data_IF_993114705645
#
_entry.id   IF_993114705645
#
_cell.length_a   1.000
_cell.length_b   1.000
_cell.length_c   1.000
_cell.angle_alpha   90.00
_cell.angle_beta   90.00
_cell.angle_gamma   90.00
#
_symmetry.space_group_name_H-M   'P 1'
#
loop_
_entity.id
_entity.type
_entity.pdbx_description
1 polymer ?
#
# COMPACT_ATOMS: atom_id res chain seq x y z
N UNK A 1 -47.10 -24.78 -61.05
CA UNK A 1 -45.58 -24.83 -61.58
C UNK A 1 -45.45 -23.30 -61.66
N UNK A 2 -44.07 -23.30 -61.58
CA UNK A 2 -43.25 -21.72 -61.37
C UNK A 2 -43.37 -21.34 -59.63
N UNK A 3 -42.42 -21.54 -58.99
CA UNK A 3 -40.97 -21.60 -59.09
C UNK A 3 -40.33 -20.45 -57.72
N UNK A 4 -39.38 -20.73 -56.92
CA UNK A 4 -38.26 -20.79 -56.18
C UNK A 4 -38.40 -19.32 -55.65
N UNK A 5 -38.23 -19.52 -54.29
CA UNK A 5 -37.83 -18.00 -53.80
C UNK A 5 -37.12 -18.39 -52.27
N UNK A 6 -36.18 -19.67 -52.33
CA UNK A 6 -35.45 -19.62 -51.01
C UNK A 6 -34.51 -18.33 -50.93
N UNK A 7 -35.15 -17.81 -49.35
CA UNK A 7 -34.71 -16.74 -48.80
C UNK A 7 -33.84 -17.37 -47.03
N UNK A 8 -32.40 -17.19 -47.95
CA UNK A 8 -31.61 -17.87 -46.58
C UNK A 8 -31.31 -16.09 -45.58
N UNK A 9 -32.23 -16.38 -44.53
CA UNK A 9 -31.76 -15.86 -43.28
C UNK A 9 -30.62 -16.91 -42.49
N UNK A 10 -29.49 -16.74 -42.46
CA UNK A 10 -28.34 -17.12 -41.63
C UNK A 10 -28.30 -15.79 -40.77
N UNK A 11 -28.46 -15.41 -39.35
CA UNK A 11 -28.52 -14.12 -38.73
C UNK A 11 -28.33 -14.61 -37.61
N UNK A 12 -26.93 -14.17 -37.25
CA UNK A 12 -26.75 -13.76 -36.02
C UNK A 12 -26.57 -14.88 -34.95
N UNK A 13 -25.24 -15.01 -35.11
CA UNK A 13 -24.40 -15.83 -33.95
C UNK A 13 -24.70 -14.89 -32.39
N UNK A 14 -24.63 -15.69 -31.49
CA UNK A 14 -23.50 -15.55 -30.28
C UNK A 14 -22.99 -13.96 -29.70
N UNK A 15 -23.49 -13.71 -28.41
CA UNK A 15 -22.58 -13.61 -27.60
C UNK A 15 -22.23 -11.87 -27.24
N UNK A 16 -22.82 -11.35 -26.13
CA UNK A 16 -22.42 -9.94 -25.56
C UNK A 16 -22.87 -10.58 -23.90
N UNK A 17 -22.01 -11.57 -23.43
CA UNK A 17 -21.60 -11.33 -22.38
C UNK A 17 -20.20 -10.51 -21.88
N UNK A 18 -20.69 -9.51 -22.29
CA UNK A 18 -19.49 -8.42 -21.56
C UNK A 18 -18.89 -9.05 -20.28
N UNK A 19 -17.45 -9.17 -20.57
CA UNK A 19 -16.76 -9.61 -18.87
C UNK A 19 -16.20 -8.03 -18.21
N UNK A 20 -17.28 -8.34 -17.44
CA UNK A 20 -17.07 -7.26 -16.03
C UNK A 20 -15.61 -7.80 -15.30
N UNK A 21 -14.84 -7.92 -15.86
CA UNK A 21 -13.54 -8.05 -15.07
C UNK A 21 -13.29 -6.46 -14.60
N UNK A 22 -12.92 -6.62 -12.92
CA UNK A 22 -12.71 -5.33 -12.13
C UNK A 22 -11.36 -5.04 -13.19
N UNK A 23 -11.21 -3.81 -13.45
CA UNK A 23 -10.06 -2.95 -13.98
C UNK A 23 -9.18 -2.86 -12.80
N UNK A 24 -8.21 -3.93 -12.39
CA UNK A 24 -7.02 -3.45 -11.54
C UNK A 24 -6.59 -2.32 -11.67
N UNK A 25 -6.80 -1.30 -10.95
CA UNK A 25 -6.23 0.20 -11.48
C UNK A 25 -4.75 -0.62 -10.66
N UNK A 26 -3.48 -0.01 -11.32
CA UNK A 26 -2.02 -0.68 -10.81
C UNK A 26 -2.03 1.08 -9.35
N UNK A 27 -1.43 -0.24 -8.41
CA UNK A 27 -1.10 0.82 -7.34
C UNK A 27 -0.51 2.11 -7.39
N UNK A 28 -1.20 3.36 -7.03
CA UNK A 28 -0.63 4.45 -7.41
C UNK A 28 1.22 4.65 -6.62
N UNK A 29 1.59 5.44 -7.48
CA UNK A 29 3.16 5.32 -7.67
C UNK A 29 3.88 6.04 -5.97
N UNK A 30 2.94 6.25 -5.35
CA UNK A 30 3.65 6.41 -3.93
C UNK A 30 3.63 5.40 -3.15
N UNK A 31 2.47 4.57 -3.06
CA UNK A 31 2.39 3.19 -2.62
C UNK A 31 3.76 1.88 -3.20
N UNK A 32 4.10 2.25 -4.40
CA UNK A 32 5.06 1.29 -4.85
C UNK A 32 6.33 1.74 -4.55
N UNK A 33 6.53 3.13 -4.23
CA UNK A 33 7.64 3.88 -3.95
C UNK A 33 7.83 3.33 -2.50
N UNK A 34 6.84 3.33 -1.59
CA UNK A 34 6.86 2.85 -0.36
C UNK A 34 6.97 1.18 -0.35
N UNK A 35 6.45 0.79 -0.83
CA UNK A 35 6.76 -0.80 -0.64
C UNK A 35 7.76 -1.24 -1.34
N UNK A 36 8.14 -0.44 -2.32
CA UNK A 36 9.78 -0.99 -2.23
C UNK A 36 10.90 -0.33 -1.32
N UNK A 37 10.92 0.66 -0.23
CA UNK A 37 11.36 1.55 0.06
C UNK A 37 11.57 0.14 1.87
N UNK A 38 10.42 -0.17 2.05
CA UNK A 38 9.79 -0.96 3.26
C UNK A 38 10.51 -2.72 2.81
N UNK A 39 10.65 -2.68 1.88
CA UNK A 39 11.17 -4.31 1.27
C UNK A 39 9.60 -5.02 1.08
N UNK A 40 8.55 -4.33 1.41
CA UNK A 40 7.32 -5.18 1.54
C UNK A 40 6.86 -5.71 0.09
N UNK A 41 7.65 -5.26 -1.31
CA UNK A 41 8.62 -6.26 -2.85
C UNK A 41 8.73 -7.99 -2.67
N UNK A 42 9.32 -7.97 -1.58
CA UNK A 42 9.53 -9.34 -1.12
C UNK A 42 8.88 -10.37 -0.79
N UNK A 43 8.26 -11.60 -1.77
CA UNK A 43 7.74 -12.45 -1.42
C UNK A 43 6.45 -12.79 -1.94
N UNK A 44 5.89 -11.82 -3.09
CA UNK A 44 4.66 -11.80 -3.48
C UNK A 44 4.88 -11.69 -4.74
N UNK A 45 5.38 -12.29 -6.13
CA UNK A 45 5.22 -12.14 -7.65
C UNK A 45 4.92 -11.22 -8.01
N UNK A 46 3.49 -10.91 -7.79
CA UNK A 46 1.99 -9.75 -8.02
C UNK A 46 2.31 -8.90 -6.90
N UNK A 47 3.09 -8.62 -6.20
CA UNK A 47 2.62 -7.25 -5.17
C UNK A 47 2.12 -6.34 -5.47
N UNK A 48 2.49 -5.50 -6.86
CA UNK A 48 1.71 -4.61 -7.60
C UNK A 48 0.79 -4.97 -7.33
N UNK A 49 0.22 -6.01 -7.40
CA UNK A 49 -1.22 -5.67 -7.90
C UNK A 49 -2.42 -6.06 -6.60
N UNK A 50 -1.35 -6.38 -4.99
CA UNK A 50 -1.95 -7.06 -4.17
C UNK A 50 -2.80 -5.82 -3.24
N UNK A 51 -3.83 -5.46 -2.61
CA UNK A 51 -4.97 -4.69 -2.05
C UNK A 51 -3.83 -4.83 -0.54
N UNK A 52 -2.68 -6.07 -0.09
CA UNK A 52 -2.78 -6.02 1.07
C UNK A 52 -1.01 -5.58 1.13
N UNK A 53 -0.43 -5.48 -0.16
CA UNK A 53 0.79 -4.38 -0.05
C UNK A 53 0.40 -3.11 0.33
N UNK A 54 1.13 -2.46 1.07
CA UNK A 54 0.79 -0.64 1.74
C UNK A 54 -0.78 -0.71 1.10
N UNK A 55 -1.62 -1.34 2.03
CA UNK A 55 -3.29 -1.06 1.94
C UNK A 55 -3.80 0.35 2.16
N UNK A 56 -4.26 1.28 2.07
CA UNK A 56 -4.38 2.19 1.93
C UNK A 56 -4.63 2.94 3.40
N UNK A 57 -4.97 1.95 4.43
CA UNK A 57 -5.34 1.93 5.82
C UNK A 57 -3.87 2.09 6.72
N UNK A 58 -2.74 2.49 6.12
CA UNK A 58 -1.87 2.82 6.39
C UNK A 58 -1.49 4.07 6.76
N UNK A 59 -2.39 4.83 5.83
CA UNK A 59 -2.23 6.16 6.30
C UNK A 59 -3.39 6.93 6.62
N UNK A 60 -4.91 6.24 6.26
CA UNK A 60 -6.06 6.67 5.78
C UNK A 60 -7.04 5.92 6.77
N UNK A 61 -8.23 6.39 7.05
CA UNK A 61 -8.98 5.66 8.03
C UNK A 61 -10.20 4.89 7.36
N UNK A 62 -10.14 5.11 5.93
CA UNK A 62 -10.79 3.97 5.22
C UNK A 62 -9.96 3.30 4.11
N UNK A 63 -10.24 2.16 4.09
CA UNK A 63 -9.98 1.13 2.87
C UNK A 63 -9.94 1.44 1.48
N UNK A 64 -11.08 3.04 1.24
CA UNK A 64 -10.84 2.78 -0.34
C UNK A 64 -9.35 4.09 -0.29
N UNK A 65 -8.76 4.82 0.82
CA UNK A 65 -8.16 5.99 0.96
C UNK A 65 -8.92 6.88 1.15
N UNK A 66 -8.39 8.35 0.29
CA UNK A 66 -9.04 9.43 0.23
C UNK A 66 -9.31 10.24 1.23
N UNK A 67 -10.23 11.28 1.89
CA UNK A 67 -10.76 11.74 2.65
C UNK A 67 -10.98 10.78 4.49
N UNK A 68 -9.68 11.82 5.04
CA UNK A 68 -9.65 10.87 6.66
C UNK A 68 -8.19 10.64 6.63
N UNK A 69 -7.37 11.05 7.40
CA UNK A 69 -5.88 10.72 7.90
C UNK A 69 -6.19 9.74 9.31
N UNK A 70 -5.54 8.68 9.41
CA UNK A 70 -5.00 8.19 10.47
C UNK A 70 -3.77 8.83 10.94
N UNK A 71 -3.81 8.44 12.56
CA UNK A 71 -2.35 9.20 13.15
C UNK A 71 -1.22 9.20 12.57
N UNK A 72 -0.64 7.52 12.31
CA UNK A 72 0.21 7.80 10.76
C UNK A 72 0.35 9.09 9.57
N UNK A 73 -0.93 8.97 9.11
CA UNK A 73 -1.85 9.70 8.13
C UNK A 73 -0.97 11.29 8.33
N UNK A 74 -1.30 11.55 9.48
CA UNK A 74 -1.21 13.05 10.22
C UNK A 74 0.36 13.63 9.92
N UNK A 75 1.49 12.07 10.41
CA UNK A 75 2.59 12.39 10.59
C UNK A 75 3.29 12.51 9.03
N UNK A 76 2.83 11.78 8.21
CA UNK A 76 3.44 11.91 6.46
C UNK A 76 2.83 13.76 6.43
N UNK A 77 1.32 13.77 6.36
CA UNK A 77 1.38 15.46 6.00
C UNK A 77 2.20 16.68 6.88
N UNK A 78 2.62 16.41 8.09
CA UNK A 78 3.19 17.48 8.57
C UNK A 78 4.88 16.99 8.55
N UNK A 79 5.51 15.79 7.79
CA UNK A 79 6.59 16.06 7.15
C UNK A 79 6.46 16.28 5.67
N UNK A 80 5.58 16.39 4.83
CA UNK A 80 5.25 17.43 3.70
C UNK A 80 5.26 18.60 3.71
N UNK A 81 4.80 19.03 5.00
CA UNK A 81 4.39 20.65 5.36
C UNK A 81 5.81 21.01 5.78
N UNK A 82 6.62 20.76 6.65
CA UNK A 82 7.87 20.43 7.19
C UNK A 82 9.11 20.76 5.81
N UNK A 83 8.51 19.60 4.93
CA UNK A 83 9.61 19.82 3.47
C UNK A 83 8.84 19.63 2.39
N UNK A 84 8.59 21.32 1.77
CA UNK A 84 7.75 21.33 0.96
C UNK A 84 8.66 21.35 -0.38
N UNK A 85 7.81 20.28 -1.14
CA UNK A 85 8.66 19.42 -2.72
C UNK A 85 9.42 18.34 -2.21
N UNK A 86 9.51 17.93 -1.54
CA UNK A 86 10.45 16.57 -1.04
C UNK A 86 9.39 15.49 -1.83
N UNK A 87 10.14 14.29 -2.13
CA UNK A 87 9.68 13.21 -2.92
C UNK A 87 9.23 12.29 -1.55
N UNK A 88 7.92 11.30 -2.22
CA UNK A 88 7.38 10.66 -0.52
C UNK A 88 8.47 9.91 -0.03
N UNK A 89 9.43 9.16 -0.73
CA UNK A 89 10.41 7.99 0.01
C UNK A 89 11.24 8.93 1.16
N UNK A 90 11.96 9.97 0.65
CA UNK A 90 12.40 11.32 1.88
C UNK A 90 11.38 11.51 2.99
N UNK A 91 9.97 11.94 2.39
CA UNK A 91 9.40 12.61 3.38
C UNK A 91 9.35 11.05 4.79
N UNK A 92 8.76 10.32 4.37
CA UNK A 92 8.57 8.91 4.75
C UNK A 92 9.89 8.24 5.86
N UNK A 93 10.78 8.37 5.00
CA UNK A 93 12.03 8.36 5.76
C UNK A 93 12.40 9.80 6.84
N UNK A 94 12.07 10.55 6.64
CA UNK A 94 12.34 11.75 7.52
C UNK A 94 11.01 11.59 8.73
N UNK A 95 10.14 10.84 8.62
CA UNK A 95 9.24 10.78 9.63
C UNK A 95 9.37 9.67 10.74
N UNK A 96 10.60 8.55 9.98
CA UNK A 96 10.36 7.00 10.43
C UNK A 96 11.68 7.75 11.41
N UNK A 97 12.55 8.23 11.22
CA UNK A 97 13.63 9.45 11.48
C UNK A 97 12.70 9.76 12.89
N UNK A 98 12.16 10.45 12.94
CA UNK A 98 11.65 11.03 14.47
C UNK A 98 11.37 9.98 15.52
N UNK A 99 11.32 8.26 15.01
CA UNK A 99 11.15 7.50 15.84
C UNK A 99 9.93 7.46 16.84
N UNK A 100 8.75 8.34 16.33
CA UNK A 100 7.61 8.28 17.16
C UNK A 100 6.81 7.67 16.58
N UNK A 101 5.69 6.93 17.90
CA UNK A 101 5.02 5.77 17.87
C UNK A 101 3.41 6.72 17.69
N UNK A 102 2.64 6.96 16.34
CA UNK A 102 2.11 7.75 15.74
C UNK A 102 0.76 7.79 16.83
N UNK A 103 0.27 6.12 17.14
CA UNK A 103 -1.21 6.21 17.87
C UNK A 103 -1.01 5.82 18.68
N UNK A 104 0.26 5.31 19.37
CA UNK A 104 0.63 5.79 21.11
C UNK A 104 0.47 4.37 21.61
N UNK A 105 0.24 2.94 20.80
CA UNK A 105 0.47 1.86 21.36
C UNK A 105 1.64 0.95 22.08
N UNK A 106 2.51 1.77 21.89
CA UNK A 106 4.02 1.68 22.17
C UNK A 106 5.15 1.17 21.83
N UNK A 107 4.61 0.67 20.05
CA UNK A 107 5.70 0.63 19.15
C UNK A 107 6.32 2.25 18.24
N UNK A 108 7.13 2.25 18.14
CA UNK A 108 7.55 3.68 17.11
C UNK A 108 7.60 2.86 15.48
N UNK A 109 6.74 3.52 15.05
CA UNK A 109 6.32 3.01 13.11
C UNK A 109 6.96 2.63 12.88
N UNK A 110 8.35 2.80 12.95
CA UNK A 110 9.36 2.07 11.96
C UNK A 110 9.45 0.72 12.59
N UNK A 111 9.39 0.45 13.86
CA UNK A 111 9.31 -1.15 14.18
C UNK A 111 8.20 -2.10 13.43
N UNK A 112 6.87 -1.57 13.76
CA UNK A 112 5.81 -1.84 13.28
C UNK A 112 5.79 -1.70 11.68
N UNK A 113 6.20 -1.03 10.91
CA UNK A 113 6.60 -1.57 8.79
C UNK A 113 7.63 -2.55 9.20
N UNK A 114 8.65 -2.39 9.93
CA UNK A 114 9.29 -3.99 10.44
C UNK A 114 8.67 -5.49 10.70
N UNK A 115 7.70 -4.78 11.55
CA UNK A 115 6.76 -6.26 11.54
C UNK A 115 5.16 -6.52 10.72
N UNK A 116 5.57 -5.73 9.81
CA UNK A 116 4.35 -5.91 8.98
C UNK A 116 2.72 -5.52 9.53
N UNK A 117 2.92 -4.31 10.60
CA UNK A 117 1.76 -3.85 11.42
C UNK A 117 1.45 -2.47 10.51
N UNK A 118 0.20 -1.81 11.25
CA UNK A 118 -0.18 -0.26 10.89
C UNK A 118 0.26 0.41 11.72
N UNK A 119 0.79 1.62 11.27
CA UNK A 119 1.76 2.62 12.39
C UNK A 119 0.31 3.63 13.07
N UNK A 120 -1.10 3.48 12.22
CA UNK A 120 -2.03 4.43 12.64
C UNK A 120 -2.99 3.69 13.06
N UNK A 121 -3.08 2.13 13.64
CA UNK A 121 -4.20 1.90 14.18
C UNK A 121 -3.40 0.80 14.88
N UNK A 122 -4.08 1.50 16.33
CA UNK A 122 -3.58 0.66 17.85
C UNK A 122 -4.05 -0.72 18.02
N UNK A 123 -4.73 -1.47 17.25
CA UNK A 123 -5.06 -2.52 16.99
C UNK A 123 -4.11 -3.47 16.52
N UNK A 124 -3.30 -2.91 15.69
CA UNK A 124 -2.26 -3.73 14.48
C UNK A 124 -1.29 -3.92 15.25
N UNK A 125 -1.07 -4.41 16.90
CA UNK A 125 0.53 -5.02 17.08
C UNK A 125 1.04 -6.22 16.53
N UNK A 126 2.48 -5.42 16.87
CA UNK A 126 3.43 -6.21 16.57
C UNK A 126 3.77 -7.58 17.12
N UNK A 127 3.34 -8.60 17.03
CA UNK A 127 3.31 -10.06 17.55
C UNK A 127 4.46 -10.30 18.21
N UNK A 128 5.70 -9.74 17.93
CA UNK A 128 6.98 -9.43 19.36
C UNK A 128 7.32 -8.57 20.18
N UNK A 129 7.58 -8.50 21.24
CA UNK A 129 7.79 -7.97 22.47
C UNK A 129 8.51 -6.80 22.14
N UNK A 130 8.50 -5.04 22.04
CA UNK A 130 8.77 -4.39 21.68
C UNK A 130 10.72 -4.62 21.82
N UNK A 131 11.43 -5.16 23.00
CA UNK A 131 12.68 -5.01 23.06
C UNK A 131 13.11 -6.26 22.15
N UNK A 132 12.72 -7.39 21.84
CA UNK A 132 13.44 -8.13 20.71
C UNK A 132 12.83 -7.71 19.89
N UNK A 133 11.96 -7.22 18.93
CA UNK A 133 11.16 -6.62 17.76
C UNK A 133 12.69 -5.50 17.43
N UNK A 134 13.11 -4.69 18.66
CA UNK A 134 14.31 -3.85 18.33
C UNK A 134 15.27 -4.12 18.00
N UNK A 135 15.71 -5.15 18.87
CA UNK A 135 16.87 -5.77 18.57
C UNK A 135 17.02 -6.63 16.93
N UNK A 136 15.94 -6.84 16.74
CA UNK A 136 15.77 -7.49 15.42
C UNK A 136 15.88 -6.51 14.10
N UNK A 137 15.20 -5.44 14.39
CA UNK A 137 15.35 -4.66 13.21
C UNK A 137 16.89 -3.84 13.37
N UNK A 138 17.47 -3.70 14.57
CA UNK A 138 18.51 -3.03 14.47
C UNK A 138 19.69 -3.82 13.44
N UNK A 139 19.49 -5.50 14.18
CA UNK A 139 20.12 -6.99 12.94
C UNK A 139 19.99 -6.61 11.76
N UNK A 140 18.94 -6.36 11.20
CA UNK A 140 18.62 -6.18 10.08
C UNK A 140 19.01 -4.93 9.20
N UNK A 141 19.77 -4.06 10.21
CA UNK A 141 19.98 -3.22 9.45
C UNK A 141 19.71 -1.51 9.79
N UNK A 142 18.58 -1.62 11.00
CA UNK A 142 17.73 -0.37 11.69
C UNK A 142 17.33 0.01 10.64
N UNK A 143 17.00 1.29 10.85
CA UNK A 143 16.16 2.40 10.04
C UNK A 143 17.11 2.59 8.40
N UNK A 144 18.38 2.64 8.40
CA UNK A 144 19.24 2.60 6.91
C UNK A 144 18.58 1.75 6.09
N UNK A 145 17.88 0.65 6.38
CA UNK A 145 16.96 -0.28 5.35
C UNK A 145 16.27 0.19 4.68
N UNK A 146 15.55 1.53 5.02
CA UNK A 146 14.56 2.35 4.68
C UNK A 146 14.64 3.61 4.03
N UNK A 147 16.26 3.73 3.67
CA UNK A 147 16.95 4.51 2.92
C UNK A 147 16.28 4.61 1.74
N UNK A 148 15.50 6.06 1.61
CA UNK A 148 15.24 6.02 -0.04
C UNK A 148 16.20 6.26 -0.60
N UNK A 149 16.00 4.96 -1.89
CA UNK A 149 17.10 4.43 -2.83
C UNK A 149 16.99 5.61 -4.52
N UNK A 150 17.69 6.00 -4.93
CA UNK A 150 18.00 6.93 -6.37
C UNK A 150 16.97 6.85 -7.12
#
# INVERSE_FOLDING_TARGET
MAGVGVRTLGGLLAGLVALSAPVALSMPRYRLTAAHQLGYDKGDPLWEYSGKVMPCTTCHTRPQGGQGWNPFGESLRAGFREQPGAKFGAVLYSVLQKKADADGDGYPDALEFYAHTLPGDPKSLPARPLAGLQAEFEQAGGLKQYTPKK
#
